data_IF_904268712352
#
_entry.id   IF_904268712352
#
_cell.length_a   1.000
_cell.length_b   1.000
_cell.length_c   1.000
_cell.angle_alpha   90.00
_cell.angle_beta   90.00
_cell.angle_gamma   90.00
#
_symmetry.space_group_name_H-M   'P 1'
#
loop_
_entity.id
_entity.type
_entity.pdbx_description
1 polymer ?
#
# COMPACT_ATOMS: atom_id res chain seq x y z
N UNK A 1 3.17 -3.38 -11.47
CA UNK A 1 2.72 -2.79 -11.42
C UNK A 1 1.48 -2.04 -12.36
N UNK A 2 -0.05 -2.50 -12.15
CA UNK A 2 -0.88 -2.10 -13.12
C UNK A 2 -1.30 -0.31 -12.49
N UNK A 3 -0.83 0.51 -13.40
CA UNK A 3 -1.38 2.23 -13.17
C UNK A 3 -2.48 2.32 -12.93
N UNK A 4 -3.26 1.57 -12.93
CA UNK A 4 -5.10 1.79 -12.96
C UNK A 4 -5.51 1.02 -11.22
N UNK A 5 -4.20 0.79 -10.66
CA UNK A 5 -4.36 0.97 -9.07
C UNK A 5 -3.81 1.76 -8.03
N UNK A 6 -2.80 2.92 -8.80
CA UNK A 6 -1.99 3.94 -8.21
C UNK A 6 -3.62 5.16 -8.05
N UNK A 7 -3.22 6.03 -6.88
CA UNK A 7 -4.44 6.91 -6.16
C UNK A 7 -3.02 7.73 -5.63
N UNK A 8 -3.37 9.33 -5.31
CA UNK A 8 -2.80 10.17 -4.52
C UNK A 8 -3.16 9.60 -3.18
N UNK A 9 -2.08 9.63 -2.71
CA UNK A 9 -1.26 8.97 -1.14
C UNK A 9 -0.95 7.64 -1.18
N UNK A 10 -1.26 6.96 -2.02
CA UNK A 10 0.20 5.55 -2.28
C UNK A 10 1.57 5.91 -2.18
N UNK A 11 2.09 5.05 -1.10
CA UNK A 11 3.60 4.75 -1.18
C UNK A 11 3.58 3.94 -2.40
N UNK A 12 4.81 4.38 -2.95
CA UNK A 12 5.55 3.40 -4.40
C UNK A 12 7.34 3.48 -4.59
N UNK A 13 7.91 2.64 -4.93
CA UNK A 13 9.43 2.95 -5.30
C UNK A 13 9.69 3.67 -6.73
N UNK A 14 10.31 4.46 -7.01
CA UNK A 14 10.91 5.26 -8.02
C UNK A 14 12.24 4.66 -8.69
N UNK A 15 12.37 3.90 -9.83
CA UNK A 15 13.47 3.12 -10.35
C UNK A 15 14.13 2.67 -9.33
N UNK A 16 13.33 1.53 -8.61
CA UNK A 16 14.54 0.73 -7.87
C UNK A 16 15.26 0.95 -6.94
N UNK A 17 15.11 2.16 -6.75
CA UNK A 17 16.09 3.16 -5.52
C UNK A 17 16.12 2.82 -4.01
N UNK A 18 15.50 2.03 -3.86
CA UNK A 18 14.89 1.53 -2.23
C UNK A 18 14.30 2.63 -1.21
N UNK A 19 13.72 3.46 -2.22
CA UNK A 19 13.39 4.98 -0.95
C UNK A 19 12.00 5.32 -1.36
N UNK A 20 10.94 5.01 -0.65
CA UNK A 20 9.69 5.49 -0.31
C UNK A 20 9.03 6.92 -1.23
N UNK A 21 8.42 6.83 -2.01
CA UNK A 21 7.69 7.94 -2.80
C UNK A 21 6.02 8.01 -2.41
N UNK A 22 5.62 9.23 -1.38
CA UNK A 22 4.51 8.98 -1.92
C UNK A 22 3.81 10.36 -3.24
N UNK A 23 2.72 9.95 -3.86
CA UNK A 23 1.89 9.76 -4.90
C UNK A 23 1.04 11.11 -4.24
N UNK A 24 1.68 12.82 -5.16
CA UNK A 24 0.85 13.74 -4.47
C UNK A 24 0.29 14.49 -5.22
N UNK A 25 0.23 13.81 -6.77
CA UNK A 25 -0.37 14.13 -7.75
C UNK A 25 -0.30 13.37 -8.94
N UNK A 26 -1.72 12.89 -9.77
CA UNK A 26 -1.46 12.31 -11.16
C UNK A 26 -1.37 13.24 -12.73
N UNK A 27 -0.80 12.88 -13.40
CA UNK A 27 -1.25 13.55 -14.84
C UNK A 27 -2.66 13.53 -15.05
N UNK A 28 -2.92 14.81 -15.96
CA UNK A 28 -4.54 14.52 -15.96
C UNK A 28 -4.05 15.09 -17.77
N UNK A 29 -5.27 13.70 -18.58
CA UNK A 29 -4.54 13.21 -20.23
C UNK A 29 -5.94 14.30 -20.47
N UNK A 30 -5.70 15.03 -21.06
CA UNK A 30 -6.92 16.13 -22.18
C UNK A 30 -6.23 15.85 -22.94
N UNK A 31 -7.73 14.57 -23.53
CA UNK A 31 -8.05 13.52 -25.29
C UNK A 31 -8.20 14.52 -26.12
N UNK A 32 -8.19 15.90 -25.93
CA UNK A 32 -8.45 16.77 -27.00
C UNK A 32 -7.78 17.57 -27.81
N UNK A 33 -6.19 17.73 -27.04
CA UNK A 33 -4.74 18.52 -26.93
C UNK A 33 -3.50 17.58 -27.67
N UNK A 34 -3.83 16.17 -27.19
CA UNK A 34 -2.79 15.35 -27.48
C UNK A 34 -1.27 16.15 -26.84
N UNK A 35 -1.23 16.68 -25.59
CA UNK A 35 -0.17 16.70 -24.98
C UNK A 35 -0.04 16.17 -23.90
N UNK A 36 0.82 15.51 -23.91
CA UNK A 36 1.64 14.49 -22.95
C UNK A 36 2.80 15.24 -22.09
N UNK A 37 1.93 15.61 -20.77
CA UNK A 37 2.75 15.97 -19.67
C UNK A 37 2.68 14.90 -18.58
N UNK A 38 3.56 14.08 -18.38
CA UNK A 38 3.53 13.03 -17.65
C UNK A 38 4.94 12.36 -17.11
N UNK A 39 4.70 12.44 -16.07
CA UNK A 39 6.14 11.26 -15.48
C UNK A 39 5.66 9.95 -15.72
N UNK A 40 6.54 8.82 -16.41
CA UNK A 40 6.51 7.65 -16.49
C UNK A 40 6.34 6.73 -15.53
N UNK A 41 5.03 6.58 -15.35
CA UNK A 41 4.40 5.39 -14.43
C UNK A 41 4.99 4.33 -14.47
N UNK A 42 5.58 3.98 -15.71
CA UNK A 42 6.87 2.82 -15.95
C UNK A 42 7.76 3.01 -14.84
N UNK A 43 8.31 3.72 -14.40
CA UNK A 43 9.62 4.04 -13.26
C UNK A 43 8.96 3.85 -12.11
N UNK A 44 7.53 3.75 -11.76
CA UNK A 44 7.53 3.44 -10.10
C UNK A 44 6.68 1.85 -10.05
N UNK A 45 7.51 1.33 -8.73
CA UNK A 45 7.56 -0.12 -9.11
C UNK A 45 6.77 0.29 -7.40
N UNK A 46 6.00 -1.08 -7.33
CA UNK A 46 5.18 -1.61 -6.16
C UNK A 46 6.17 -1.55 -4.82
N UNK A 47 6.08 -1.20 -3.80
CA UNK A 47 7.13 -1.42 -2.71
C UNK A 47 6.35 -2.68 -1.78
N UNK A 48 7.13 -4.08 -1.76
CA UNK A 48 6.75 -5.09 -1.30
C UNK A 48 6.39 -4.95 0.12
N UNK A 49 5.14 -5.72 0.35
CA UNK A 49 4.50 -5.48 1.71
C UNK A 49 5.71 -6.53 3.02
N UNK A 50 6.30 -6.33 3.77
CA UNK A 50 6.87 -6.66 4.65
C UNK A 50 5.78 -6.48 6.06
N UNK A 51 6.77 -7.26 6.79
CA UNK A 51 6.36 -7.24 8.24
C UNK A 51 6.45 -5.68 9.02
N UNK A 52 7.75 -5.36 8.59
CA UNK A 52 8.14 -3.58 8.67
C UNK A 52 7.34 -2.89 8.60
N UNK A 53 6.79 -2.85 6.96
CA UNK A 53 5.75 -2.21 6.39
C UNK A 53 4.40 -1.82 7.52
N UNK A 54 3.84 -3.08 7.70
CA UNK A 54 2.71 -3.41 8.40
C UNK A 54 3.37 -2.31 10.01
N UNK A 55 4.05 -2.50 10.74
CA UNK A 55 4.48 -1.99 11.75
C UNK A 55 4.45 -0.30 11.39
N UNK A 56 5.32 -0.30 10.40
CA UNK A 56 5.59 1.38 10.11
C UNK A 56 4.20 2.27 9.82
N UNK A 57 2.95 1.63 9.53
CA UNK A 57 1.91 1.70 9.29
C UNK A 57 0.78 1.90 10.04
N UNK A 58 1.28 1.50 11.33
CA UNK A 58 0.97 1.32 13.13
C UNK A 58 -0.40 0.55 13.11
N UNK A 59 0.33 -0.67 12.12
CA UNK A 59 -0.33 -2.08 12.34
C UNK A 59 0.20 -2.56 14.15
N UNK A 60 -0.91 -3.46 14.65
CA UNK A 60 -0.35 -4.02 15.87
C UNK A 60 -0.43 -5.53 15.41
N UNK A 61 0.77 -6.09 16.03
CA UNK A 61 0.99 -7.27 15.87
C UNK A 61 0.12 -8.04 16.76
N UNK A 62 -0.28 -9.31 16.83
CA UNK A 62 -0.90 -10.42 17.74
C UNK A 62 -0.89 -11.99 17.24
N UNK A 63 -0.92 -12.86 18.18
CA UNK A 63 -0.69 -13.96 17.82
C UNK A 63 -2.15 -14.70 18.24
N UNK A 64 -2.69 -15.07 17.58
CA UNK A 64 -4.29 -15.95 17.24
C UNK A 64 -3.71 -17.35 17.36
N UNK A 65 -5.13 -18.23 17.46
CA UNK A 65 -5.13 -19.63 17.49
C UNK A 65 -4.17 -20.12 16.35
N UNK A 66 -3.73 -21.05 16.99
CA UNK A 66 -2.51 -22.22 16.58
C UNK A 66 -1.11 -21.04 15.67
N UNK A 67 -0.95 -20.45 16.92
CA UNK A 67 0.55 -19.68 16.28
C UNK A 67 0.08 -18.46 15.48
N UNK A 68 -0.91 -18.46 14.60
CA UNK A 68 -1.39 -17.81 13.61
C UNK A 68 -0.58 -15.93 14.20
N UNK A 69 -0.10 -15.47 13.14
CA UNK A 69 0.00 -13.96 13.06
C UNK A 69 -0.91 -13.07 12.48
N UNK A 70 -1.81 -12.55 13.09
CA UNK A 70 -2.18 -11.56 12.63
C UNK A 70 -1.39 -9.97 13.07
N UNK A 71 -2.00 -9.17 12.11
CA UNK A 71 -1.60 -7.72 12.08
C UNK A 71 -3.02 -7.02 12.55
N UNK A 72 -3.40 -6.19 13.58
CA UNK A 72 -4.67 -5.50 13.53
C UNK A 72 -4.81 -3.60 13.39
N UNK A 73 -5.35 -2.98 12.38
CA UNK A 73 -5.51 -1.55 12.63
C UNK A 73 -6.98 -1.13 12.43
N UNK A 74 -7.60 -0.35 13.58
CA UNK A 74 -9.42 0.44 12.69
C UNK A 74 -10.14 -1.32 12.41
N UNK A 75 -10.31 -2.17 13.30
CA UNK A 75 -10.99 -3.26 12.94
C UNK A 75 -10.45 -3.91 11.63
N UNK A 76 -9.29 -3.64 11.03
CA UNK A 76 -8.99 -4.34 9.88
C UNK A 76 -7.74 -5.24 10.30
N UNK A 77 -7.72 -6.80 9.51
CA UNK A 77 -7.40 -7.44 10.12
C UNK A 77 -6.23 -8.22 8.96
N UNK A 78 -4.88 -8.49 8.57
CA UNK A 78 -4.37 -8.78 8.13
C UNK A 78 -3.42 -9.68 8.38
N UNK A 79 -3.58 -11.29 7.77
CA UNK A 79 -2.81 -12.87 8.82
C UNK A 79 -1.36 -12.77 7.55
N UNK A 80 -0.33 -13.49 8.49
CA UNK A 80 0.65 -13.89 7.62
C UNK A 80 0.62 -15.28 7.41
N UNK A 81 0.52 -15.59 5.85
CA UNK A 81 0.50 -17.10 5.47
C UNK A 81 1.72 -17.39 4.73
N UNK A 82 1.67 -18.80 4.67
CA UNK A 82 3.29 -19.39 3.59
C UNK A 82 3.97 -18.72 2.71
N UNK A 83 2.91 -17.87 1.99
CA UNK A 83 3.61 -17.32 0.67
C UNK A 83 3.14 -15.63 0.80
N UNK A 84 2.67 -15.09 1.88
CA UNK A 84 2.64 -13.34 1.49
C UNK A 84 1.83 -13.00 3.16
N UNK A 85 0.94 -12.07 2.41
CA UNK A 85 -0.21 -11.50 3.38
C UNK A 85 -1.81 -11.54 2.75
N UNK A 86 -2.64 -12.19 3.49
CA UNK A 86 -4.04 -12.24 2.86
C UNK A 86 -5.05 -11.35 3.89
N UNK A 87 -6.12 -10.56 3.58
CA UNK A 87 -7.04 -10.09 4.50
C UNK A 87 -8.07 -11.28 5.07
N UNK A 88 -9.01 -11.21 6.30
CA UNK A 88 -10.61 -11.83 6.09
C UNK A 88 -11.02 -12.02 5.04
N UNK A 89 -10.80 -11.60 3.95
CA UNK A 89 -11.64 -12.53 2.34
C UNK A 89 -10.50 -12.66 1.60
N UNK A 90 -9.80 -13.51 1.59
CA UNK A 90 -8.85 -14.58 1.38
C UNK A 90 -8.11 -13.96 -0.05
N UNK A 91 -7.58 -12.47 -0.03
CA UNK A 91 -7.08 -11.73 -1.14
C UNK A 91 -5.57 -11.17 -0.84
N UNK A 92 -4.69 -12.43 -1.40
CA UNK A 92 -3.43 -11.64 -1.64
C UNK A 92 -2.86 -10.24 -1.38
N UNK A 93 -1.80 -9.56 -0.98
CA UNK A 93 -1.24 -8.72 -0.84
C UNK A 93 -0.07 -8.45 -0.89
N UNK A 94 0.32 -8.14 -1.96
CA UNK A 94 2.01 -8.70 -2.25
C UNK A 94 2.66 -7.01 -1.88
N UNK A 95 1.87 -5.39 -2.09
CA UNK A 95 2.69 -4.87 -1.85
C UNK A 95 1.65 -3.53 -0.94
N UNK A 96 2.58 -2.23 -0.40
CA UNK A 96 1.97 -1.42 0.41
C UNK A 96 0.98 -0.61 -0.42
N UNK A 97 0.98 -0.42 -1.56
CA UNK A 97 -0.18 0.63 -2.07
C UNK A 97 -1.61 -0.24 -2.19
N UNK A 98 -1.29 -1.78 -2.71
CA UNK A 98 -2.41 -2.31 -2.60
C UNK A 98 -3.19 -2.69 -0.94
N UNK A 99 -2.33 -2.70 -0.06
CA UNK A 99 -2.68 -2.37 1.14
C UNK A 99 -3.44 -1.43 1.66
N UNK A 100 -2.78 -0.04 1.27
CA UNK A 100 -4.03 1.26 1.02
C UNK A 100 -4.50 1.08 0.87
N UNK A 101 -4.75 1.00 -0.56
CA UNK A 101 -6.30 0.77 -1.41
C UNK A 101 -7.07 0.50 -0.46
N UNK A 102 -6.82 -1.17 -0.24
CA UNK A 102 -7.81 -1.50 0.91
C UNK A 102 -8.41 -1.10 1.75
N UNK A 103 -7.25 -0.67 3.02
CA UNK A 103 -7.73 -0.20 3.89
C UNK A 103 -8.61 1.17 3.58
N UNK A 104 -8.12 2.07 2.62
CA UNK A 104 -8.73 2.87 1.94
C UNK A 104 -10.70 2.30 2.07
N UNK A 105 -10.74 1.63 1.12
CA UNK A 105 -12.09 0.82 0.77
C UNK A 105 -13.06 0.10 1.91
N UNK A 106 -11.83 -0.38 2.65
CA UNK A 106 -12.61 -0.46 4.01
C UNK A 106 -12.93 0.83 5.42
N UNK A 107 -12.46 1.13 5.31
CA UNK A 107 -12.31 2.20 6.72
C UNK A 107 -12.40 3.68 5.99
N UNK A 108 -12.42 4.04 4.72
CA UNK A 108 -12.61 5.75 4.38
C UNK A 108 -11.29 6.46 5.07
N UNK A 109 -10.45 5.73 5.03
CA UNK A 109 -9.44 6.42 5.56
C UNK A 109 -8.21 6.65 4.93
N UNK A 110 -7.30 7.61 4.83
CA UNK A 110 -6.24 7.22 4.38
C UNK A 110 -4.50 6.56 5.09
N UNK A 111 -4.60 5.43 4.83
CA UNK A 111 -3.28 4.34 5.26
C UNK A 111 -1.74 5.22 5.30
N UNK A 112 -1.37 6.07 6.36
CA UNK A 112 -0.30 6.71 6.31
C UNK A 112 0.42 5.96 7.46
N UNK A 113 1.92 6.84 6.98
CA UNK A 113 3.01 6.00 8.07
C UNK A 113 2.46 7.05 9.69
N UNK A 114 2.70 5.92 10.58
CA UNK A 114 2.69 6.52 11.91
C UNK A 114 3.35 7.65 12.49
N UNK A 115 3.28 8.97 12.40
CA UNK A 115 4.24 9.79 12.86
C UNK A 115 5.25 8.65 14.21
N UNK A 116 6.49 8.40 13.95
CA UNK A 116 7.43 7.60 15.07
C UNK A 116 7.42 9.26 15.82
N UNK A 117 6.76 9.39 17.14
CA UNK A 117 6.82 10.21 17.68
C UNK A 117 8.50 9.63 18.64
N UNK A 118 9.29 10.64 18.30
CA UNK A 118 10.80 10.21 18.86
C UNK A 118 10.07 10.76 20.46
#
# INVERSE_FOLDING_TARGET
>A
MDPKELRIGNLVEYNNNGHPVKITALGINILYYNIDCYSNYKSMNGIPLTEEWLLKLGFEKNTGWDEMIIYQKDGVEILKVYNGFENGIDVKINSVHQLQNLYFVLTGKELELEEINK
#
